data_IF_978568186560
#
_entry.id   IF_978568186560
#
_cell.length_a   1.000
_cell.length_b   1.000
_cell.length_c   1.000
_cell.angle_alpha   90.00
_cell.angle_beta   90.00
_cell.angle_gamma   90.00
#
_symmetry.space_group_name_H-M   'P 1'
#
loop_
_entity.id
_entity.type
_entity.pdbx_description
1 polymer ?
#
# COMPACT_ATOMS: atom_id res chain seq x y z
N UNK A 1 14.29 -12.07 -0.02
CA UNK A 1 12.82 -11.90 0.66
C UNK A 1 11.98 -10.82 -0.34
N UNK A 2 10.90 -10.93 -0.68
CA UNK A 2 10.78 -10.47 -1.96
C UNK A 2 9.83 -8.74 -1.32
N UNK A 3 8.97 -8.87 -0.30
CA UNK A 3 8.53 -7.22 0.14
C UNK A 3 8.37 -7.57 1.79
N UNK A 4 8.67 -6.80 2.67
CA UNK A 4 8.22 -6.79 4.39
C UNK A 4 7.02 -6.79 4.22
N UNK A 5 6.31 -5.34 3.92
CA UNK A 5 4.94 -4.79 3.81
C UNK A 5 4.26 -5.68 3.06
N UNK A 6 3.16 -6.05 3.53
CA UNK A 6 1.98 -7.38 2.79
C UNK A 6 0.84 -6.82 2.89
N UNK A 7 -0.03 -7.11 1.54
CA UNK A 7 -1.32 -6.60 1.56
C UNK A 7 -1.89 -7.62 2.41
N UNK A 8 -3.19 -7.42 3.54
CA UNK A 8 -4.21 -8.68 3.67
C UNK A 8 -5.69 -8.50 3.13
N UNK A 9 -6.18 -9.30 3.02
CA UNK A 9 -7.70 -9.09 2.53
C UNK A 9 -8.21 -8.13 3.89
N UNK A 10 -9.06 -7.22 3.36
CA UNK A 10 -10.04 -5.93 4.39
C UNK A 10 -11.53 -5.81 3.31
N UNK A 11 -12.17 -5.96 4.25
CA UNK A 11 -13.62 -5.80 4.01
C UNK A 11 -13.67 -4.30 3.39
N UNK A 12 -13.01 -3.36 4.08
CA UNK A 12 -13.11 -1.91 3.38
C UNK A 12 -12.63 -2.15 2.19
N UNK A 13 -11.71 -2.80 1.53
CA UNK A 13 -11.24 -2.83 0.18
C UNK A 13 -12.75 -3.06 -0.78
N UNK A 14 -13.42 -4.05 -0.35
CA UNK A 14 -14.70 -4.31 -0.86
C UNK A 14 -15.95 -3.49 -1.42
N UNK A 15 -15.74 -2.59 0.18
CA UNK A 15 -16.44 -1.34 0.22
C UNK A 15 -16.35 -0.21 -0.66
N UNK A 16 -14.99 -0.33 -0.92
CA UNK A 16 -14.47 0.97 -1.88
C UNK A 16 -14.63 0.45 -3.00
N UNK A 17 -14.62 -0.92 -3.84
CA UNK A 17 -14.69 -1.47 -4.89
C UNK A 17 -16.41 -1.11 -5.27
N UNK A 18 -17.28 -0.82 -4.23
CA UNK A 18 -18.37 -0.45 -4.86
C UNK A 18 -19.03 0.75 -4.58
N UNK A 19 -18.06 2.01 -3.52
CA UNK A 19 -18.20 2.87 -3.51
C UNK A 19 -17.88 3.92 -3.71
N UNK A 20 -16.41 3.65 -4.13
CA UNK A 20 -15.38 4.97 -4.28
C UNK A 20 -14.21 4.60 -3.18
N UNK A 21 -13.19 4.98 -3.21
CA UNK A 21 -12.43 5.23 -1.95
C UNK A 21 -12.58 6.12 -1.77
N UNK A 22 -12.29 6.50 -0.14
CA UNK A 22 -12.80 7.63 0.83
C UNK A 22 -11.86 7.89 2.03
N UNK A 23 -11.33 8.78 2.85
CA UNK A 23 -10.16 8.71 3.75
C UNK A 23 -10.93 9.08 4.76
N UNK A 24 -12.42 9.70 4.90
CA UNK A 24 -12.97 10.01 5.88
C UNK A 24 -13.74 8.91 6.71
N UNK A 25 -13.93 7.52 6.06
CA UNK A 25 -14.31 6.91 7.00
C UNK A 25 -13.99 6.21 7.63
N UNK A 26 -14.20 5.35 8.84
CA UNK A 26 -13.95 4.50 10.11
C UNK A 26 -13.09 3.32 9.14
N UNK A 27 -12.24 3.02 9.48
CA UNK A 27 -11.05 2.13 9.00
C UNK A 27 -10.30 2.69 7.88
N UNK A 28 -10.82 3.76 6.60
CA UNK A 28 -10.32 4.24 5.52
C UNK A 28 -8.79 4.70 6.22
N UNK A 29 -8.14 5.18 7.14
CA UNK A 29 -6.85 6.06 7.17
C UNK A 29 -6.10 4.44 7.16
N UNK A 30 -6.45 3.64 8.16
CA UNK A 30 -5.67 2.08 8.52
C UNK A 30 -5.31 1.46 7.51
N UNK A 31 -6.86 1.88 6.00
CA UNK A 31 -6.47 0.81 5.24
C UNK A 31 -5.62 0.82 4.01
N UNK A 32 -5.54 2.58 3.84
CA UNK A 32 -4.61 3.16 3.06
C UNK A 32 -3.65 2.81 3.40
N UNK A 33 -2.74 3.22 5.02
CA UNK A 33 -1.28 2.90 5.63
C UNK A 33 -0.86 1.82 4.79
N UNK A 34 -1.60 0.61 4.67
CA UNK A 34 -1.52 -0.66 4.49
C UNK A 34 -0.94 -1.13 3.27
N UNK A 35 -1.63 -0.35 2.27
CA UNK A 35 -1.10 0.12 0.91
C UNK A 35 -0.24 1.43 1.04
N UNK A 36 0.16 2.36 0.92
CA UNK A 36 0.72 3.27 1.10
C UNK A 36 2.34 2.37 1.87
N UNK A 37 2.57 1.99 2.68
CA UNK A 37 3.28 0.74 3.11
C UNK A 37 4.05 0.45 2.03
N UNK A 38 3.13 -0.59 1.17
CA UNK A 38 3.92 -1.69 0.20
C UNK A 38 4.05 -0.32 -0.90
N UNK A 39 3.72 1.11 -1.02
CA UNK A 39 4.43 1.95 -2.36
C UNK A 39 5.42 2.03 -1.92
N UNK A 40 5.37 2.48 -0.47
CA UNK A 40 7.07 3.38 -0.03
C UNK A 40 7.97 1.88 -0.06
N UNK A 41 8.39 1.19 0.19
CA UNK A 41 8.73 -0.14 0.11
C UNK A 41 9.27 -0.77 -1.31
N UNK A 42 8.49 -0.79 -2.52
CA UNK A 42 8.74 -0.38 -3.69
C UNK A 42 9.32 0.87 -3.86
N UNK A 43 8.79 1.87 -3.83
CA UNK A 43 10.01 3.00 -4.12
C UNK A 43 11.20 2.77 -3.47
N UNK A 44 11.43 2.45 -2.13
CA UNK A 44 13.37 1.98 -1.66
C UNK A 44 13.86 1.03 -2.53
N UNK A 45 13.28 0.04 -3.15
CA UNK A 45 13.51 -0.78 -3.60
C UNK A 45 14.19 -0.33 -4.92
N UNK A 46 13.38 0.38 -5.76
CA UNK A 46 13.68 1.06 -7.06
C UNK A 46 14.59 1.83 -7.05
N UNK A 47 14.89 2.79 -6.31
CA UNK A 47 15.88 3.34 -5.99
C UNK A 47 17.33 2.76 -5.65
N UNK A 48 17.07 2.03 -5.15
CA UNK A 48 18.10 0.71 -4.52
C UNK A 48 18.94 0.29 -6.13
N UNK A 49 18.06 -0.34 -6.60
CA UNK A 49 18.23 -0.87 -7.76
C UNK A 49 18.79 0.09 -9.00
N UNK A 50 18.38 1.57 -8.76
CA UNK A 50 18.82 2.24 -9.53
C UNK A 50 20.30 2.95 -9.09
N UNK A 51 20.31 3.15 -7.72
CA UNK A 51 21.70 3.06 -7.08
C UNK A 51 22.89 2.40 -7.18
N UNK A 52 22.64 1.22 -7.38
CA UNK A 52 23.50 -0.12 -7.99
C UNK A 52 23.70 0.22 -9.29
N UNK A 53 22.57 0.20 -10.27
CA UNK A 53 23.46 1.06 -11.78
C UNK A 53 24.84 1.83 -12.20
N UNK A 54 24.86 2.92 -10.75
CA UNK A 54 26.06 3.74 -11.22
C UNK A 54 27.33 2.91 -10.37
#
# INVERSE_FOLDING_TARGET
MVFQNIIKRSNKVSTWSKNGITEHKGYDKKVLSMYENVFFEMLERIIQLENEKE
#
